data_IF_125783998901
#
_entry.id   IF_125783998901
#
_cell.length_a   1.000
_cell.length_b   1.000
_cell.length_c   1.000
_cell.angle_alpha   90.00
_cell.angle_beta   90.00
_cell.angle_gamma   90.00
#
_symmetry.space_group_name_H-M   'P 1'
#
loop_
_entity.id
_entity.type
_entity.pdbx_description
1 polymer ?
#
# COMPACT_ATOMS: atom_id res chain seq x y z
N UNK A 1 0.86 5.22 -8.33
CA UNK A 1 0.27 4.89 -9.19
C UNK A 1 0.29 5.59 -10.57
N UNK A 2 1.57 4.77 -11.03
CA UNK A 2 1.86 5.52 -12.55
C UNK A 2 2.45 4.03 -13.69
N UNK A 3 2.23 4.48 -14.77
CA UNK A 3 3.12 3.80 -15.41
C UNK A 3 4.53 4.49 -15.98
N UNK A 4 5.73 4.43 -16.03
CA UNK A 4 6.63 5.32 -16.92
C UNK A 4 7.11 4.01 -17.57
N UNK A 5 7.34 4.91 -18.65
CA UNK A 5 8.04 4.51 -20.03
C UNK A 5 9.87 5.33 -20.20
N UNK A 6 10.96 4.17 -19.79
CA UNK A 6 11.74 4.88 -20.23
C UNK A 6 12.70 4.11 -21.40
N UNK A 7 13.25 4.78 -22.04
CA UNK A 7 14.65 4.68 -22.99
C UNK A 7 15.51 4.66 -22.19
N UNK A 8 16.05 3.64 -22.47
CA UNK A 8 17.83 3.11 -22.08
C UNK A 8 18.73 4.01 -22.54
N UNK A 9 20.33 4.47 -21.92
CA UNK A 9 21.13 4.62 -22.78
C UNK A 9 21.42 2.99 -23.05
N UNK A 10 22.42 3.38 -24.21
CA UNK A 10 22.99 1.79 -25.09
C UNK A 10 21.95 1.49 -25.85
N UNK A 11 23.12 1.11 -27.06
CA UNK A 11 21.80 0.74 -28.80
C UNK A 11 20.90 -0.09 -28.71
N UNK A 12 19.76 0.52 -28.82
CA UNK A 12 18.77 -0.53 -29.11
C UNK A 12 19.12 -1.25 -30.30
N UNK A 13 18.27 -2.44 -30.56
CA UNK A 13 18.45 -3.24 -32.27
C UNK A 13 18.00 -1.84 -33.00
N UNK A 14 18.71 -1.80 -33.95
CA UNK A 14 19.08 -0.27 -34.69
C UNK A 14 16.94 0.61 -34.93
N UNK A 15 17.19 1.96 -34.59
CA UNK A 15 16.91 3.19 -35.79
C UNK A 15 16.64 3.87 -34.88
N UNK A 16 16.69 5.45 -35.24
CA UNK A 16 17.69 6.88 -35.36
C UNK A 16 16.72 7.95 -34.80
N UNK A 17 17.43 8.98 -34.34
CA UNK A 17 17.37 10.14 -33.92
C UNK A 17 16.95 11.58 -33.46
N UNK A 18 18.00 11.95 -33.00
CA UNK A 18 18.42 13.48 -32.51
C UNK A 18 17.39 14.32 -31.42
N UNK A 19 17.97 14.80 -30.43
CA UNK A 19 18.96 16.64 -29.99
C UNK A 19 17.39 16.68 -29.83
N UNK A 20 17.34 18.56 -28.45
CA UNK A 20 18.79 19.19 -27.52
C UNK A 20 17.70 20.31 -26.65
N UNK A 21 18.96 20.08 -25.45
CA UNK A 21 18.33 21.28 -24.45
C UNK A 21 18.61 22.36 -24.15
N UNK A 22 18.10 23.00 -23.42
CA UNK A 22 18.53 23.19 -21.98
C UNK A 22 17.25 23.57 -20.75
N UNK A 23 17.94 23.74 -19.50
CA UNK A 23 17.66 24.05 -17.82
C UNK A 23 17.41 24.84 -17.63
N UNK A 24 16.18 25.46 -16.71
CA UNK A 24 16.37 25.55 -15.54
C UNK A 24 15.08 25.50 -14.09
N UNK A 25 15.59 24.27 -13.06
CA UNK A 25 15.26 24.56 -11.46
C UNK A 25 13.62 24.39 -10.85
N UNK A 26 13.48 24.14 -9.73
CA UNK A 26 13.36 23.35 -8.95
C UNK A 26 12.06 23.32 -8.14
N UNK A 27 11.82 21.85 -7.68
CA UNK A 27 11.34 20.99 -6.58
C UNK A 27 10.18 21.66 -5.63
N UNK A 28 9.00 20.51 -5.12
CA UNK A 28 8.84 19.99 -4.02
C UNK A 28 7.86 18.76 -3.74
N UNK A 29 8.04 17.47 -2.50
CA UNK A 29 7.19 16.78 -2.57
C UNK A 29 7.91 15.07 -2.05
N UNK A 30 8.33 14.77 -1.14
CA UNK A 30 9.24 14.01 -0.63
C UNK A 30 9.78 12.43 -0.51
N UNK A 31 8.77 11.80 -1.07
CA UNK A 31 9.01 10.43 -1.13
C UNK A 31 10.20 9.45 -2.66
N UNK A 32 9.50 10.00 -3.55
CA UNK A 32 9.88 9.08 -4.63
C UNK A 32 11.21 10.25 -5.23
N UNK A 33 11.21 11.09 -4.63
CA UNK A 33 11.83 12.43 -5.10
C UNK A 33 13.17 12.45 -5.55
N UNK A 34 14.28 12.21 -4.84
CA UNK A 34 15.23 11.93 -4.74
C UNK A 34 15.92 10.88 -6.32
N UNK A 35 15.70 10.41 -6.81
CA UNK A 35 15.54 9.25 -7.12
C UNK A 35 14.77 9.01 -8.70
N UNK A 36 13.86 10.28 -9.26
CA UNK A 36 13.51 10.23 -10.50
C UNK A 36 14.76 11.43 -10.95
N UNK A 37 15.05 12.06 -9.88
CA UNK A 37 16.68 13.00 -10.26
C UNK A 37 17.94 12.29 -10.82
N UNK A 38 18.11 10.77 -9.99
CA UNK A 38 19.22 9.92 -10.63
C UNK A 38 18.45 9.86 -12.05
N UNK A 39 17.42 9.51 -12.62
CA UNK A 39 17.20 8.58 -13.76
C UNK A 39 16.70 10.12 -14.98
N UNK A 40 17.04 11.06 -14.46
CA UNK A 40 16.63 12.58 -15.41
C UNK A 40 17.76 13.55 -15.61
N UNK A 41 18.54 13.20 -14.34
CA UNK A 41 19.80 14.22 -14.35
C UNK A 41 21.16 13.58 -14.42
N UNK A 42 22.17 13.43 -15.11
CA UNK A 42 23.40 14.32 -15.86
C UNK A 42 23.15 15.63 -16.16
N UNK A 43 24.20 16.23 -15.51
CA UNK A 43 24.08 17.51 -15.38
C UNK A 43 24.75 18.50 -16.93
N UNK A 44 25.36 16.99 -17.72
CA UNK A 44 25.32 17.29 -19.04
C UNK A 44 24.97 16.18 -19.48
N UNK A 45 24.51 15.73 -21.42
CA UNK A 45 24.62 14.58 -21.63
C UNK A 45 25.74 13.86 -21.16
N UNK A 46 26.50 13.28 -20.25
CA UNK A 46 26.98 12.45 -19.88
C UNK A 46 26.76 10.92 -20.60
N UNK A 47 27.74 10.61 -21.23
CA UNK A 47 28.05 8.92 -21.48
C UNK A 47 27.35 7.97 -20.77
N UNK A 48 26.92 8.55 -19.36
CA UNK A 48 26.39 7.70 -18.34
C UNK A 48 24.91 7.71 -17.70
N UNK A 49 24.23 8.56 -18.63
CA UNK A 49 22.91 9.13 -18.36
C UNK A 49 22.17 7.87 -19.01
N UNK A 50 21.55 7.01 -17.64
CA UNK A 50 20.72 5.49 -17.85
C UNK A 50 19.60 5.65 -18.57
N UNK A 51 18.55 6.75 -18.55
CA UNK A 51 17.55 6.84 -18.90
C UNK A 51 17.37 8.32 -19.93
N UNK A 52 17.46 7.90 -21.40
CA UNK A 52 17.74 9.17 -22.15
C UNK A 52 16.13 9.86 -22.57
N UNK A 53 15.00 9.51 -22.23
CA UNK A 53 13.81 9.42 -22.52
C UNK A 53 12.72 8.87 -21.63
N UNK A 54 12.03 9.77 -20.74
CA UNK A 54 11.19 9.66 -19.79
C UNK A 54 10.16 10.37 -19.61
N UNK A 55 8.78 9.61 -19.61
CA UNK A 55 7.25 10.11 -20.09
C UNK A 55 6.32 8.69 -18.85
N UNK A 56 5.43 9.20 -18.01
CA UNK A 56 4.79 9.02 -17.52
C UNK A 56 3.18 8.98 -17.80
N UNK A 57 2.33 8.14 -17.94
CA UNK A 57 1.42 7.41 -17.93
C UNK A 57 0.81 7.84 -16.16
N UNK A 58 -0.58 8.27 -16.21
CA UNK A 58 -1.13 8.46 -14.62
C UNK A 58 -2.85 7.85 -15.10
N UNK A 59 -3.43 7.59 -14.07
CA UNK A 59 -4.84 7.06 -14.10
C UNK A 59 -5.58 8.88 -14.25
N UNK A 60 -6.82 9.04 -14.80
CA UNK A 60 -7.90 10.11 -14.46
C UNK A 60 -7.53 10.24 -12.98
N UNK A 61 -7.44 11.42 -12.62
CA UNK A 61 -8.13 12.13 -11.42
C UNK A 61 -9.22 12.40 -11.02
N UNK A 62 -9.82 11.92 -10.25
CA UNK A 62 -11.64 12.17 -9.87
C UNK A 62 -11.85 12.92 -8.75
N UNK A 63 -10.49 13.53 -8.03
CA UNK A 63 -10.43 14.10 -6.78
C UNK A 63 -10.41 15.30 -6.65
N UNK A 64 -10.33 16.64 -6.13
CA UNK A 64 -9.92 17.93 -5.84
C UNK A 64 -8.84 17.47 -5.28
N UNK A 65 -7.67 17.08 -5.86
CA UNK A 65 -6.31 17.10 -5.90
C UNK A 65 -5.87 16.14 -6.70
N UNK A 66 -4.60 16.87 -7.45
CA UNK A 66 -3.19 15.85 -8.42
C UNK A 66 -2.96 14.80 -7.94
N UNK A 67 -2.51 13.53 -8.33
CA UNK A 67 -2.21 12.50 -8.29
C UNK A 67 -0.32 12.61 -7.86
N UNK A 68 0.09 12.03 -6.62
CA UNK A 68 1.06 12.62 -6.11
C UNK A 68 2.01 12.78 -7.65
N UNK A 69 2.12 11.07 -8.29
CA UNK A 69 3.06 11.34 -9.41
C UNK A 69 2.90 11.82 -10.71
N UNK A 70 1.55 12.44 -10.77
CA UNK A 70 1.32 13.14 -11.55
C UNK A 70 2.07 14.72 -11.38
N UNK A 71 1.63 15.10 -9.86
CA UNK A 71 2.48 16.36 -9.74
C UNK A 71 3.97 16.27 -9.51
N UNK A 72 4.21 14.77 -9.18
CA UNK A 72 5.91 14.98 -9.32
C UNK A 72 6.62 15.06 -10.92
N UNK A 73 5.94 14.40 -11.86
CA UNK A 73 6.28 14.26 -13.11
C UNK A 73 5.97 16.50 -13.72
N UNK A 74 5.29 16.91 -13.37
CA UNK A 74 5.03 18.42 -14.09
C UNK A 74 6.03 18.87 -13.39
N UNK A 75 6.37 18.57 -11.89
CA UNK A 75 7.41 19.67 -11.80
C UNK A 75 8.83 19.11 -11.95
N UNK A 76 8.87 18.04 -12.26
CA UNK A 76 10.54 17.63 -13.43
C UNK A 76 10.01 17.96 -14.60
N UNK A 77 8.88 18.77 -15.10
CA UNK A 77 8.52 19.03 -16.67
C UNK A 77 8.94 17.36 -17.45
N UNK A 78 8.28 16.61 -16.64
CA UNK A 78 8.44 15.29 -17.94
C UNK A 78 6.89 15.31 -18.49
N UNK A 79 6.75 14.63 -19.77
CA UNK A 79 5.97 14.45 -20.49
C UNK A 79 4.76 13.52 -19.71
N UNK A 80 3.48 14.13 -19.02
CA UNK A 80 2.16 12.76 -18.61
C UNK A 80 1.15 12.93 -19.67
N UNK A 81 0.83 11.71 -19.74
CA UNK A 81 -0.04 11.22 -20.50
C UNK A 81 -1.32 10.69 -19.31
N UNK A 82 -2.23 10.18 -20.15
CA UNK A 82 -3.64 9.93 -19.13
C UNK A 82 -3.67 8.91 -19.95
N UNK A 83 -3.79 7.69 -19.00
CA UNK A 83 -4.69 6.46 -19.22
C UNK A 83 -6.50 6.36 -19.50
N UNK A 84 -6.38 5.70 -20.95
CA UNK A 84 -5.58 4.40 -21.53
C UNK A 84 -4.81 4.84 -23.00
N UNK A 85 -4.47 6.47 -23.02
CA UNK A 85 -3.30 6.83 -23.92
C UNK A 85 -2.37 6.63 -23.45
N UNK A 86 -1.23 5.80 -24.08
CA UNK A 86 0.41 5.13 -23.43
C UNK A 86 1.27 5.74 -24.58
N UNK A 87 1.01 7.01 -25.07
CA UNK A 87 1.72 7.51 -26.01
C UNK A 87 2.12 6.95 -27.23
N UNK A 88 2.64 7.26 -28.33
CA UNK A 88 3.28 6.62 -29.55
C UNK A 88 3.76 5.29 -29.21
N UNK A 89 3.80 4.44 -30.07
CA UNK A 89 4.60 3.04 -29.97
C UNK A 89 5.48 3.14 -30.32
N UNK A 90 6.56 2.00 -29.93
CA UNK A 90 7.73 1.95 -30.42
C UNK A 90 8.94 2.81 -30.04
N UNK A 91 8.99 3.47 -29.37
CA UNK A 91 9.72 4.72 -28.67
C UNK A 91 10.37 4.34 -27.64
N UNK A 92 10.18 3.70 -26.80
CA UNK A 92 10.21 2.80 -25.44
C UNK A 92 10.70 1.70 -25.41
N UNK A 93 11.71 1.28 -24.60
CA UNK A 93 12.47 -0.04 -24.53
C UNK A 93 12.04 -0.87 -23.31
N UNK A 94 11.27 0.31 -22.20
CA UNK A 94 10.87 -0.79 -20.88
C UNK A 94 9.41 0.25 -20.69
N UNK A 95 8.82 -0.74 -20.06
CA UNK A 95 7.23 -0.43 -19.55
C UNK A 95 8.06 0.10 -17.60
N UNK A 96 7.28 0.39 -16.94
CA UNK A 96 7.38 0.48 -15.20
C UNK A 96 6.50 0.74 -14.54
N UNK A 97 5.61 -0.01 -13.78
CA UNK A 97 4.82 -0.17 -13.26
C UNK A 97 5.18 -0.16 -11.72
N UNK A 98 4.42 0.80 -10.90
CA UNK A 98 4.32 0.73 -9.66
C UNK A 98 3.53 1.30 -9.06
N UNK A 99 2.46 0.61 -8.31
CA UNK A 99 1.48 0.42 -8.23
C UNK A 99 0.21 1.06 -9.10
N UNK A 100 0.34 0.24 -10.01
CA UNK A 100 -0.73 0.40 -11.01
C UNK A 100 -1.91 -0.32 -11.28
N UNK A 101 -3.08 0.22 -10.51
CA UNK A 101 -4.58 -0.31 -10.67
C UNK A 101 -5.16 -1.22 -11.90
N UNK A 102 -4.65 -1.19 -12.69
CA UNK A 102 -5.17 -1.56 -14.04
C UNK A 102 -4.27 -2.60 -14.56
N UNK A 103 -5.20 -3.38 -15.07
CA UNK A 103 -4.43 -4.93 -15.96
C UNK A 103 -3.77 -4.20 -17.33
N UNK A 104 -2.63 -4.51 -17.84
CA UNK A 104 -2.21 -3.78 -19.19
C UNK A 104 -2.65 -5.36 -20.11
N UNK A 105 -2.87 -4.97 -21.48
CA UNK A 105 -2.95 -5.95 -22.75
C UNK A 105 -1.17 -6.11 -23.12
N UNK A 106 -2.09 -7.52 -23.46
CA UNK A 106 -0.63 -8.21 -24.05
C UNK A 106 -0.16 -7.04 -25.47
N UNK A 107 -1.04 -7.09 -26.12
CA UNK A 107 -0.36 -5.39 -26.91
C UNK A 107 0.53 -4.72 -26.62
N UNK A 108 0.18 -3.82 -25.46
CA UNK A 108 0.80 -2.71 -24.79
C UNK A 108 1.92 -3.34 -24.09
N UNK A 109 1.79 -4.38 -23.16
CA UNK A 109 3.16 -4.95 -23.16
C UNK A 109 4.48 -5.38 -24.48
N UNK A 110 3.59 -5.92 -25.69
CA UNK A 110 4.60 -6.41 -26.07
C UNK A 110 5.44 -5.14 -27.20
N UNK A 111 5.05 -3.56 -26.89
CA UNK A 111 5.49 -2.57 -27.34
C UNK A 111 6.73 -2.07 -26.94
N UNK A 112 7.14 -2.92 -25.74
CA UNK A 112 8.22 -2.79 -24.72
C UNK A 112 9.22 -3.46 -25.00
N UNK A 113 10.16 -3.69 -25.57
CA UNK A 113 11.37 -4.79 -26.25
C UNK A 113 11.73 -5.05 -24.88
N UNK A 114 12.05 -4.74 -23.88
CA UNK A 114 12.24 -5.40 -22.39
C UNK A 114 11.11 -5.63 -21.74
N UNK A 115 10.19 -5.71 -22.22
CA UNK A 115 8.60 -5.46 -21.59
C UNK A 115 8.62 -4.74 -20.62
N UNK A 116 7.77 -5.28 -19.55
CA UNK A 116 7.42 -4.10 -18.71
C UNK A 116 7.30 -4.49 -17.38
N UNK A 117 8.09 -3.87 -16.60
CA UNK A 117 8.50 -4.10 -15.13
C UNK A 117 7.58 -3.85 -14.00
N UNK A 118 7.35 -4.27 -12.65
CA UNK A 118 6.71 -4.08 -11.95
C UNK A 118 7.69 -4.04 -10.66
N UNK A 119 7.38 -2.92 -9.34
CA UNK A 119 8.21 -2.92 -8.96
C UNK A 119 6.46 -2.97 -7.41
N UNK A 120 7.24 -4.68 -6.93
CA UNK A 120 6.37 -4.72 -5.95
C UNK A 120 6.74 -5.00 -4.48
N UNK A 121 6.07 -4.29 -3.77
CA UNK A 121 6.68 -3.78 -2.09
C UNK A 121 5.82 -5.20 -1.27
N UNK A 122 6.71 -6.36 -1.57
CA UNK A 122 6.27 -7.61 -1.12
C UNK A 122 7.69 -8.47 -1.20
N UNK A 123 7.72 -9.76 -0.66
CA UNK A 123 9.12 -10.91 -1.08
C UNK A 123 8.06 -12.13 -1.40
N UNK A 124 8.01 -12.13 -2.69
CA UNK A 124 6.58 -12.96 -3.44
C UNK A 124 7.38 -14.13 -3.42
N UNK A 125 6.86 -15.30 -3.44
CA UNK A 125 5.08 -15.06 -4.13
C UNK A 125 3.99 -14.56 -2.80
N UNK A 126 4.82 -14.71 -1.23
CA UNK A 126 3.76 -13.71 -0.23
C UNK A 126 3.16 -12.32 -0.78
N UNK A 127 2.37 -12.37 -0.19
CA UNK A 127 1.45 -10.76 -0.69
C UNK A 127 1.07 -10.52 -2.13
N UNK A 128 1.13 -11.55 -3.32
CA UNK A 128 0.33 -10.67 -4.29
C UNK A 128 -1.22 -9.87 -4.14
N UNK A 129 -0.78 -8.66 -5.18
CA UNK A 129 -2.42 -8.43 -4.81
C UNK A 129 -1.96 -6.58 -4.58
N UNK A 130 -3.23 -6.21 -4.56
CA UNK A 130 -3.17 -4.49 -4.43
C UNK A 130 -2.73 -3.99 -3.39
N UNK A 131 -3.07 -4.96 -1.97
CA UNK A 131 -2.74 -4.49 -0.76
C UNK A 131 -1.28 -5.00 0.32
N UNK A 132 0.14 -5.08 -0.26
CA UNK A 132 0.84 -5.87 0.06
C UNK A 132 1.09 -5.51 1.67
N UNK A 133 1.37 -4.18 1.92
CA UNK A 133 2.33 -3.60 2.80
C UNK A 133 1.45 -3.43 3.83
N UNK A 134 0.08 -3.51 4.07
CA UNK A 134 -1.49 -3.42 5.02
C UNK A 134 -1.27 -4.85 5.19
N UNK A 135 -1.19 -5.95 4.69
CA UNK A 135 -1.04 -7.23 4.82
C UNK A 135 0.23 -7.78 5.37
N UNK A 136 1.40 -7.24 5.24
CA UNK A 136 2.48 -7.89 5.85
C UNK A 136 2.51 -7.22 7.31
N UNK A 137 2.04 -5.93 7.72
CA UNK A 137 1.55 -5.28 9.23
C UNK A 137 0.52 -6.26 9.84
N UNK A 138 -0.66 -5.87 8.72
CA UNK A 138 -1.76 -6.69 9.77
C UNK A 138 -1.44 -8.47 10.62
N UNK A 139 -0.68 -9.39 9.54
CA UNK A 139 -0.35 -10.58 10.06
C UNK A 139 1.06 -10.36 10.64
N UNK A 140 1.82 -9.17 11.08
CA UNK A 140 2.98 -9.05 12.26
C UNK A 140 3.85 -10.03 11.55
N UNK A 141 4.53 -10.00 10.30
CA UNK A 141 5.27 -10.43 9.52
C UNK A 141 6.60 -9.65 9.74
N UNK A 142 7.59 -10.27 10.02
CA UNK A 142 8.73 -9.98 10.92
C UNK A 142 9.91 -9.46 9.24
N UNK A 143 9.13 -10.13 8.66
CA UNK A 143 10.15 -10.40 7.20
C UNK A 143 9.04 -10.20 6.23
N UNK A 144 9.63 -8.96 5.10
CA UNK A 144 9.05 -8.61 4.01
C UNK A 144 10.03 -8.76 3.13
N UNK A 145 9.66 -7.53 1.70
CA UNK A 145 10.62 -7.19 0.71
C UNK A 145 10.14 -6.82 -0.32
N UNK A 146 10.91 -6.25 -1.09
CA UNK A 146 10.81 -5.55 -2.49
C UNK A 146 11.08 -6.64 -3.57
N UNK A 147 10.26 -6.43 -4.38
CA UNK A 147 10.24 -7.40 -5.50
C UNK A 147 10.53 -6.69 -7.11
N UNK A 148 10.84 -6.62 -7.65
CA UNK A 148 11.43 -6.42 -9.43
C UNK A 148 10.84 -7.12 -9.85
N UNK A 149 9.94 -7.59 -10.71
CA UNK A 149 9.60 -8.95 -11.52
C UNK A 149 8.94 -8.55 -13.10
N UNK A 150 8.84 -9.15 -14.13
CA UNK A 150 8.15 -8.80 -15.27
C UNK A 150 6.53 -8.78 -15.28
N UNK A 151 5.49 -8.38 -15.91
CA UNK A 151 4.32 -8.49 -15.91
C UNK A 151 3.97 -8.83 -16.23
N UNK A 152 2.76 -10.31 -16.45
CA UNK A 152 1.74 -10.92 -17.76
C UNK A 152 1.11 -10.09 -17.98
N UNK A 153 0.25 -10.40 -19.17
CA UNK A 153 -1.00 -10.13 -19.38
C UNK A 153 -1.72 -10.74 -18.63
N UNK A 154 -3.39 -10.33 -18.24
CA UNK A 154 -4.28 -10.53 -17.72
C UNK A 154 -4.19 -11.42 -16.46
N UNK A 155 -3.01 -10.97 -15.51
CA UNK A 155 -2.87 -11.66 -13.96
C UNK A 155 -2.10 -10.51 -13.08
N UNK A 156 -1.83 -10.38 -12.33
CA UNK A 156 -1.45 -9.59 -11.39
C UNK A 156 -0.52 -9.96 -10.58
N UNK A 157 0.85 -9.94 -10.45
CA UNK A 157 1.95 -10.15 -9.45
C UNK A 157 2.41 -11.78 -9.65
N UNK A 158 2.24 -12.30 -10.89
CA UNK A 158 2.24 -14.09 -10.85
C UNK A 158 3.94 -14.03 -11.72
N UNK A 159 4.41 -12.79 -12.33
CA UNK A 159 5.27 -12.81 -13.43
C UNK A 159 6.86 -12.93 -13.10
N UNK A 160 7.74 -13.62 -13.47
CA UNK A 160 8.81 -14.14 -13.30
C UNK A 160 9.86 -13.04 -12.41
N UNK A 161 10.48 -13.29 -11.55
CA UNK A 161 10.65 -12.36 -10.55
C UNK A 161 12.72 -12.01 -11.08
N UNK A 162 12.70 -10.71 -11.49
CA UNK A 162 13.90 -10.63 -12.13
C UNK A 162 15.15 -9.92 -10.77
N UNK A 163 14.55 -9.24 -9.75
CA UNK A 163 15.46 -9.05 -8.73
C UNK A 163 14.34 -9.21 -7.38
N UNK A 164 14.57 -9.86 -6.02
CA UNK A 164 14.37 -9.57 -5.16
C UNK A 164 15.34 -9.55 -3.77
N UNK A 165 14.35 -8.59 -2.62
CA UNK A 165 15.64 -8.96 -1.48
C UNK A 165 14.78 -8.61 -0.42
N UNK A 166 15.11 -9.29 0.69
CA UNK A 166 14.12 -9.01 1.88
C UNK A 166 14.59 -7.60 2.93
N UNK A 167 13.48 -7.68 3.85
CA UNK A 167 14.08 -6.36 4.44
C UNK A 167 13.19 -6.99 5.90
N UNK A 168 13.51 -6.58 6.76
CA UNK A 168 13.36 -6.99 7.94
C UNK A 168 12.22 -5.73 8.47
N UNK A 169 10.81 -6.32 8.87
CA UNK A 169 10.12 -5.05 9.08
C UNK A 169 10.40 -5.09 10.57
N UNK A 170 10.46 -3.41 11.15
CA UNK A 170 11.19 -2.76 12.19
C UNK A 170 9.71 -3.25 13.41
N UNK A 171 10.09 -3.41 14.52
CA UNK A 171 9.06 -3.72 15.59
C UNK A 171 8.47 -2.38 15.96
N UNK A 172 7.23 -2.82 16.19
CA UNK A 172 6.14 -1.89 16.19
C UNK A 172 5.67 -0.46 14.86
N UNK A 173 6.10 -0.86 13.87
CA UNK A 173 6.02 -0.50 12.80
C UNK A 173 4.97 0.04 12.04
N UNK A 174 4.20 0.90 11.56
CA UNK A 174 2.94 1.05 10.98
C UNK A 174 3.30 0.99 9.19
N UNK A 175 2.31 0.80 8.77
CA UNK A 175 2.21 0.89 7.81
C UNK A 175 2.62 1.60 6.38
N UNK A 176 2.34 2.85 6.63
CA UNK A 176 3.33 4.21 6.36
C UNK A 176 4.67 4.49 6.76
N UNK A 177 4.90 3.97 7.47
CA UNK A 177 6.80 4.32 7.62
C UNK A 177 6.73 3.19 7.03
N UNK A 178 6.74 1.73 6.83
CA UNK A 178 7.33 0.83 6.03
C UNK A 178 7.11 0.91 4.04
N UNK A 179 5.86 1.73 4.05
CA UNK A 179 5.70 2.26 2.84
C UNK A 179 7.04 3.49 2.48
N UNK A 180 7.32 4.46 2.91
CA UNK A 180 7.90 4.77 3.16
C UNK A 180 9.77 4.07 2.77
N UNK A 181 10.12 3.22 3.37
CA UNK A 181 11.09 2.28 3.92
C UNK A 181 11.31 1.65 2.85
N UNK A 182 10.00 1.04 2.66
CA UNK A 182 9.83 -0.32 0.80
C UNK A 182 10.12 1.04 -0.52
N UNK A 183 9.52 1.91 -0.54
CA UNK A 183 9.66 3.04 -1.91
C UNK A 183 10.69 3.00 -1.53
N UNK A 184 11.68 3.63 -1.05
CA UNK A 184 12.82 3.64 -0.87
C UNK A 184 13.67 2.49 -1.39
N UNK A 185 13.85 1.64 -0.75
CA UNK A 185 14.20 0.54 -1.65
C UNK A 185 13.92 0.02 -3.01
N UNK A 186 13.18 -0.22 -3.06
CA UNK A 186 12.39 -0.42 -4.53
C UNK A 186 12.48 0.69 -5.48
N UNK A 187 12.68 1.45 -5.30
CA UNK A 187 13.68 2.67 -6.25
C UNK A 187 14.80 2.51 -6.51
N UNK A 188 15.75 1.50 -5.28
CA UNK A 188 17.29 1.69 -5.37
C UNK A 188 17.66 0.22 -6.44
N UNK A 189 16.39 -0.81 -6.36
CA UNK A 189 16.30 -1.79 -6.95
C UNK A 189 16.02 -1.70 -8.22
N UNK A 190 14.74 -1.00 -8.64
CA UNK A 190 14.55 -0.84 -9.77
C UNK A 190 16.01 -0.06 -10.46
N UNK A 191 16.73 0.80 -9.98
CA UNK A 191 17.93 1.80 -10.46
C UNK A 191 18.55 0.64 -11.21
N UNK A 192 18.82 -0.62 -10.11
CA UNK A 192 20.46 -1.19 -9.95
C UNK A 192 20.09 -2.06 -11.86
N UNK A 193 18.42 -2.35 -11.41
CA UNK A 193 17.96 -3.75 -12.47
C UNK A 193 18.00 -2.71 -13.70
N UNK A 194 17.67 -1.25 -14.18
CA UNK A 194 18.26 -0.73 -14.78
C UNK A 194 19.31 -0.47 -15.62
N UNK A 195 20.50 -0.35 -14.75
CA UNK A 195 21.45 -0.22 -15.33
C UNK A 195 22.07 -1.20 -15.89
N UNK A 196 21.55 -2.43 -15.78
CA UNK A 196 21.77 -3.64 -16.26
C UNK A 196 20.45 -4.86 -16.62
N UNK A 197 19.83 -4.12 -17.36
CA UNK A 197 18.80 -4.46 -17.87
C UNK A 197 18.89 -5.53 -18.46
N UNK A 198 19.45 -5.91 -19.82
CA UNK A 198 19.99 -7.17 -20.66
C UNK A 198 20.00 -8.17 -19.66
N UNK A 199 20.87 -8.00 -18.85
CA UNK A 199 21.22 -9.26 -18.17
C UNK A 199 20.61 -9.21 -16.72
N UNK A 200 20.05 -8.58 -16.20
CA UNK A 200 19.08 -8.64 -14.88
C UNK A 200 17.91 -9.57 -15.38
N UNK A 201 17.38 -9.21 -16.75
CA UNK A 201 16.65 -10.12 -17.48
C UNK A 201 16.64 -11.69 -17.84
N UNK A 202 18.33 -11.66 -18.25
CA UNK A 202 18.79 -13.02 -18.10
C UNK A 202 18.30 -13.80 -17.32
N UNK A 203 18.72 -13.29 -15.85
CA UNK A 203 18.50 -14.04 -14.48
C UNK A 203 17.29 -14.35 -14.50
N UNK A 204 16.40 -13.67 -15.02
CA UNK A 204 14.99 -13.75 -14.37
C UNK A 204 14.86 -15.15 -14.30
N UNK A 205 13.82 -15.65 -13.09
CA UNK A 205 13.07 -16.82 -12.57
C UNK A 205 11.89 -16.90 -12.29
N UNK A 206 11.06 -18.33 -12.94
CA UNK A 206 9.58 -18.53 -12.26
C UNK A 206 9.48 -17.76 -10.62
N UNK A 207 8.50 -17.66 -10.36
CA UNK A 207 7.59 -17.50 -8.82
C UNK A 207 7.42 -18.87 -8.20
N UNK A 208 7.81 -19.63 -6.76
CA UNK A 208 7.87 -20.70 -6.49
C UNK A 208 6.75 -20.86 -6.16
N UNK A 209 5.80 -22.03 -6.40
CA UNK A 209 4.12 -22.05 -6.14
C UNK A 209 4.10 -22.66 -4.38
N UNK A 210 4.65 -22.51 -3.89
CA UNK A 210 5.56 -22.51 -2.28
C UNK A 210 4.92 -21.25 -1.84
N UNK A 211 3.89 -20.85 -0.67
CA UNK A 211 4.47 -19.67 0.34
C UNK A 211 3.78 -18.41 -0.35
N UNK A 212 3.14 -19.22 -1.71
CA UNK A 212 1.51 -18.05 -2.62
C UNK A 212 1.12 -17.77 -1.61
N UNK A 213 0.31 -16.41 -1.18
CA UNK A 213 -0.16 -15.53 -0.33
C UNK A 213 -0.82 -14.83 -1.21
N UNK A 214 -2.58 -14.05 -0.98
CA UNK A 214 -2.68 -12.59 -1.23
C UNK A 214 -3.14 -11.49 -0.58
N UNK A 215 -3.16 -10.47 -1.25
CA UNK A 215 -2.94 -9.26 -0.56
C UNK A 215 -4.54 -8.32 -0.92
N UNK A 216 -5.80 -8.79 -0.93
CA UNK A 216 -6.27 -8.34 -1.31
C UNK A 216 -7.00 -6.54 -0.98
N UNK A 217 -7.75 -5.51 -1.58
CA UNK A 217 -7.77 -4.25 -1.09
C UNK A 217 -8.53 -4.35 0.69
N UNK A 218 -8.18 -3.45 1.21
CA UNK A 218 -8.53 -3.19 2.52
C UNK A 218 -9.58 -2.62 2.31
N UNK A 219 -10.80 -2.76 3.23
CA UNK A 219 -11.93 -2.85 3.11
C UNK A 219 -12.18 -2.18 4.42
N UNK A 220 -13.39 -0.96 4.25
CA UNK A 220 -13.62 0.01 5.90
C UNK A 220 -14.04 -1.35 6.81
N UNK A 221 -14.80 -2.24 6.66
CA UNK A 221 -15.13 -3.47 7.33
C UNK A 221 -14.04 -4.06 8.28
N UNK A 222 -13.31 -4.02 7.23
CA UNK A 222 -12.20 -4.73 7.96
C UNK A 222 -11.13 -3.99 8.92
N UNK A 223 -11.58 -2.45 8.95
CA UNK A 223 -11.10 -1.80 10.07
C UNK A 223 -12.15 -1.79 11.63
N UNK A 224 -13.16 -2.91 11.62
CA UNK A 224 -13.51 -2.84 13.02
C UNK A 224 -13.33 -3.57 13.69
N UNK A 225 -13.28 -3.40 14.87
CA UNK A 225 -12.80 -4.27 15.82
C UNK A 225 -13.92 -5.01 16.32
N UNK A 226 -13.50 -6.40 16.45
CA UNK A 226 -14.09 -7.03 16.94
C UNK A 226 -13.80 -8.05 18.14
N UNK A 227 -14.02 -7.20 19.30
CA UNK A 227 -13.45 -7.59 20.62
C UNK A 227 -13.87 -9.14 21.02
N UNK A 228 -14.77 -9.85 20.68
CA UNK A 228 -14.67 -11.45 20.95
C UNK A 228 -13.86 -11.99 20.31
N UNK A 229 -13.20 -11.91 19.02
CA UNK A 229 -12.49 -12.95 18.25
C UNK A 229 -10.99 -11.97 18.33
N UNK A 230 -10.65 -11.19 18.64
CA UNK A 230 -9.11 -10.10 18.51
C UNK A 230 -8.58 -10.48 19.94
N UNK A 231 -7.10 -10.75 19.76
CA UNK A 231 -6.40 -10.57 20.76
C UNK A 231 -5.82 -8.90 21.05
N UNK A 232 -5.19 -8.06 21.71
CA UNK A 232 -5.00 -7.08 21.81
C UNK A 232 -3.49 -7.02 20.82
N UNK A 233 -2.99 -8.04 20.65
CA UNK A 233 -1.72 -8.29 19.74
C UNK A 233 -2.29 -7.92 18.35
N UNK A 234 -3.42 -8.71 17.96
CA UNK A 234 -3.99 -8.46 16.52
C UNK A 234 -5.07 -7.00 16.37
N UNK A 235 -5.07 -6.36 17.31
CA UNK A 235 -5.97 -5.26 17.60
C UNK A 235 -4.90 -3.57 17.34
N UNK A 236 -3.54 -4.16 17.98
CA UNK A 236 -2.66 -3.70 17.73
C UNK A 236 -1.78 -3.49 16.23
N UNK A 237 -1.90 -4.59 15.56
CA UNK A 237 -1.52 -5.04 14.48
C UNK A 237 -2.87 -4.64 13.59
N UNK A 238 -3.93 -4.26 13.63
CA UNK A 238 -4.94 -4.14 12.86
C UNK A 238 -4.67 -2.35 12.66
N UNK A 239 -4.29 -2.41 14.02
CA UNK A 239 -4.34 0.14 14.48
C UNK A 239 -3.05 -0.04 13.49
N UNK A 240 -1.64 -0.44 13.28
CA UNK A 240 -0.24 -0.47 12.72
C UNK A 240 -0.58 -0.35 11.45
N UNK A 241 -1.60 -1.19 10.99
CA UNK A 241 -1.86 -1.42 9.20
C UNK A 241 -3.15 -0.14 8.90
N UNK A 242 -3.73 -0.18 9.72
CA UNK A 242 -5.50 0.30 8.90
C UNK A 242 -5.54 2.00 9.70
N UNK A 243 -5.37 2.14 10.86
CA UNK A 243 -5.93 2.97 11.79
C UNK A 243 -5.22 4.24 12.09
N UNK A 244 -5.56 5.80 12.26
CA UNK A 244 -5.26 6.47 12.67
C UNK A 244 -5.54 6.63 14.33
N UNK A 245 -4.35 6.68 15.22
CA UNK A 245 -3.97 6.65 16.15
C UNK A 245 -4.42 5.58 17.11
N UNK A 246 -4.37 4.98 18.07
CA UNK A 246 -4.52 4.08 18.87
C UNK A 246 -3.15 3.59 19.46
N UNK A 247 -2.80 3.14 20.92
CA UNK A 247 -1.25 3.25 21.23
C UNK A 247 -2.06 2.57 23.05
N UNK A 248 -1.08 1.47 23.01
CA UNK A 248 -0.53 0.78 24.27
C UNK A 248 -1.33 -0.42 24.78
N UNK A 249 0.04 -1.68 24.75
CA UNK A 249 -0.12 -2.70 25.34
C UNK A 249 -0.15 -2.66 26.74
N UNK A 250 -1.29 -3.01 27.69
CA UNK A 250 -1.01 -3.01 29.44
C UNK A 250 -0.97 -4.69 29.49
N UNK A 251 0.48 -5.08 29.74
CA UNK A 251 -0.06 -6.41 29.79
C UNK A 251 0.04 -6.85 31.81
N UNK A 252 -0.17 -5.65 32.27
CA UNK A 252 -0.44 -5.68 33.58
C UNK A 252 -2.12 -6.25 34.10
N UNK A 253 -1.67 -7.53 34.24
CA UNK A 253 -3.27 -8.42 35.02
C UNK A 253 -3.61 -7.17 35.34
N UNK A 254 -4.79 -6.79 35.41
CA UNK A 254 -6.01 -5.75 36.13
C UNK A 254 -7.11 -7.03 36.20
N UNK A 255 -7.57 -7.49 37.20
CA UNK A 255 -8.68 -8.07 37.64
C UNK A 255 -9.20 -8.83 36.69
N UNK A 256 -10.07 -9.91 36.17
CA UNK A 256 -10.59 -10.06 35.15
C UNK A 256 -12.25 -10.38 35.70
N UNK A 257 -12.57 -10.36 36.89
CA UNK A 257 -13.76 -11.07 37.45
C UNK A 257 -14.72 -10.12 36.88
N UNK A 258 -15.31 -10.75 35.70
CA UNK A 258 -16.47 -10.02 35.58
C UNK A 258 -16.18 -9.51 34.17
N UNK A 259 -15.55 -8.93 33.63
CA UNK A 259 -15.33 -8.27 32.57
C UNK A 259 -15.26 -8.95 31.19
N UNK A 260 -16.26 -8.67 30.35
CA UNK A 260 -16.53 -9.52 28.96
C UNK A 260 -15.83 -8.31 27.79
N UNK A 261 -15.71 -9.10 27.12
CA UNK A 261 -14.87 -8.87 25.37
C UNK A 261 -15.47 -6.93 25.11
N UNK A 262 -14.95 -6.27 24.66
CA UNK A 262 -15.82 -4.79 24.58
C UNK A 262 -16.22 -4.09 26.06
N UNK A 263 -15.94 -4.68 27.15
CA UNK A 263 -15.78 -3.65 28.42
C UNK A 263 -14.80 -2.41 28.62
N UNK A 264 -15.32 -1.66 29.27
CA UNK A 264 -14.06 0.14 28.93
C UNK A 264 -14.02 0.25 30.36
N UNK A 265 -12.73 0.54 30.66
CA UNK A 265 -12.20 1.08 31.65
C UNK A 265 -11.91 2.49 31.90
N UNK A 266 -11.14 2.64 32.45
CA UNK A 266 -10.14 3.73 32.69
C UNK A 266 -9.39 3.83 33.76
N UNK A 267 -8.65 3.63 33.12
CA UNK A 267 -7.34 3.45 33.91
C UNK A 267 -6.35 4.76 34.39
N UNK A 268 -6.93 5.24 35.71
CA UNK A 268 -6.03 6.77 35.99
C UNK A 268 -4.67 7.03 36.13
N UNK A 269 -3.73 5.56 36.48
CA UNK A 269 -2.62 5.50 36.63
C UNK A 269 -1.99 6.11 35.72
N UNK A 270 -2.31 5.82 34.09
CA UNK A 270 -1.48 5.51 33.02
C UNK A 270 -2.49 6.35 32.06
N UNK A 271 -3.36 7.18 32.46
CA UNK A 271 -4.22 8.02 31.91
C UNK A 271 -5.14 7.57 30.74
N UNK A 272 -5.17 6.33 30.34
CA UNK A 272 -5.57 5.40 29.46
C UNK A 272 -6.70 4.91 29.07
N UNK A 273 -7.74 4.74 28.56
CA UNK A 273 -8.97 3.87 28.34
C UNK A 273 -8.39 2.28 28.03
N UNK A 274 -8.94 1.97 28.66
CA UNK A 274 -8.78 0.08 28.30
C UNK A 274 -10.11 -0.47 28.18
N UNK A 275 -9.69 -1.30 26.89
CA UNK A 275 -11.07 -2.18 26.37
C UNK A 275 -10.39 -3.66 26.27
N UNK A 276 -11.71 -4.57 27.05
CA UNK A 276 -11.08 -5.88 27.11
C UNK A 276 -11.30 -6.72 25.99
N UNK A 277 -10.10 -7.06 25.51
CA UNK A 277 -10.34 -7.79 24.07
C UNK A 277 -10.66 -9.65 24.36
N UNK A 278 -10.12 -10.44 22.90
CA UNK A 278 -10.66 -12.05 23.46
C UNK A 278 -10.17 -12.52 25.05
N UNK A 279 -8.61 -12.04 24.68
CA UNK A 279 -7.64 -12.06 25.40
C UNK A 279 -6.49 -10.96 26.18
N UNK A 280 -6.74 -10.48 27.40
CA UNK A 280 -6.45 -9.52 27.76
C UNK A 280 -6.99 -8.17 27.30
N UNK A 281 -6.04 -6.90 27.67
CA UNK A 281 -6.66 -5.58 27.50
C UNK A 281 -5.92 -4.71 26.52
N UNK A 282 -6.07 -4.32 26.08
CA UNK A 282 -6.15 -2.64 24.71
C UNK A 282 -6.22 -1.45 25.34
N UNK A 283 -5.10 -1.13 25.60
CA UNK A 283 -5.00 0.85 26.01
C UNK A 283 -5.29 1.16 24.65
N UNK A 284 -6.27 2.74 24.66
CA UNK A 284 -6.90 3.23 24.15
C UNK A 284 -6.38 4.76 24.25
N UNK A 285 -5.11 5.67 24.09
CA UNK A 285 -4.82 7.03 24.24
C UNK A 285 -6.06 7.99 23.72
N UNK A 286 -6.45 7.95 22.17
CA UNK A 286 -7.55 8.29 21.87
C UNK A 286 -8.42 7.63 21.41
N UNK A 287 -9.64 8.74 21.14
CA UNK A 287 -10.98 8.10 20.59
C UNK A 287 -11.43 9.26 19.70
N UNK A 288 -11.89 8.89 18.26
CA UNK A 288 -12.68 9.47 17.19
C UNK A 288 -14.01 9.42 18.10
N UNK A 289 -14.87 10.21 18.22
CA UNK A 289 -16.32 10.30 17.91
C UNK A 289 -16.90 11.53 16.93
N UNK A 290 -17.04 12.70 17.41
CA UNK A 290 -16.70 14.13 16.67
C UNK A 290 -16.00 14.77 16.28
N UNK A 291 -15.02 14.69 17.21
CA UNK A 291 -13.52 15.17 17.10
C UNK A 291 -12.65 14.37 18.05
N UNK A 292 -11.35 14.24 17.82
CA UNK A 292 -10.37 13.78 18.39
C UNK A 292 -10.40 13.85 19.73
N UNK A 293 -10.69 12.74 20.31
CA UNK A 293 -10.76 13.17 22.18
C UNK A 293 -9.14 11.97 23.14
N UNK A 294 -8.70 12.60 23.76
CA UNK A 294 -7.78 12.18 24.67
C UNK A 294 -8.59 10.99 25.58
N UNK A 295 -8.23 9.91 26.33
CA UNK A 295 -8.48 9.13 26.97
C UNK A 295 -9.27 9.74 28.63
N UNK A 296 -8.35 10.76 28.40
CA UNK A 296 -8.84 11.75 30.01
C UNK A 296 -10.06 12.28 29.33
N UNK A 297 -10.24 12.94 28.11
CA UNK A 297 -10.84 14.05 28.14
C UNK A 297 -12.59 13.01 27.69
N UNK A 298 -12.71 12.56 26.82
CA UNK A 298 -13.24 10.89 27.33
C UNK A 298 -14.07 10.56 28.27
N UNK A 299 -13.16 9.78 29.29
CA UNK A 299 -13.50 9.69 30.76
C UNK A 299 -14.39 10.97 31.11
N UNK A 300 -13.74 12.26 31.40
CA UNK A 300 -14.35 13.47 32.05
C UNK A 300 -15.49 13.60 31.50
N UNK A 301 -16.16 13.09 30.12
CA UNK A 301 -17.64 13.74 29.11
C UNK A 301 -18.49 12.80 29.33
N UNK A 302 -17.94 11.45 29.53
CA UNK A 302 -18.54 10.25 28.88
C UNK A 302 -18.72 9.00 29.82
N UNK A 303 -17.54 9.34 30.98
CA UNK A 303 -17.64 8.06 32.19
C UNK A 303 -17.45 8.18 33.19
N UNK A 304 -17.13 9.30 33.84
CA UNK A 304 -16.63 10.17 35.13
C UNK A 304 -18.63 9.83 36.13
N UNK A 305 -18.08 9.59 37.00
CA UNK A 305 -19.46 9.00 38.04
C UNK A 305 -20.11 10.34 37.95
N UNK A 306 -20.49 11.38 37.54
CA UNK A 306 -21.25 12.33 37.53
C UNK A 306 -22.30 12.07 36.57
N UNK A 307 -21.69 11.53 35.33
CA UNK A 307 -22.60 11.26 33.97
C UNK A 307 -23.52 9.86 34.67
N UNK A 308 -22.93 9.16 35.29
CA UNK A 308 -22.91 7.77 35.55
C UNK A 308 -24.44 7.71 36.98
N UNK A 309 -24.29 9.08 37.60
CA UNK A 309 -25.83 8.96 38.16
C UNK A 309 -26.84 9.46 37.16
N UNK A 310 -27.06 10.13 36.34
CA UNK A 310 -27.77 10.66 35.68
C UNK A 310 -28.04 9.91 34.61
N UNK A 311 -27.50 8.53 34.32
CA UNK A 311 -27.78 7.87 33.09
C UNK A 311 -28.33 6.36 33.80
N UNK A 312 -29.12 6.61 33.04
CA UNK A 312 -30.06 5.17 33.55
C UNK A 312 -29.57 3.65 33.08
N UNK A 313 -27.94 3.69 32.62
CA UNK A 313 -27.67 2.89 32.05
C UNK A 313 -26.53 2.16 32.52
N UNK A 314 -26.70 0.80 32.83
CA UNK A 314 -25.56 -0.19 34.08
C UNK A 314 -24.54 -0.46 33.51
N UNK A 315 -23.52 -0.06 34.49
CA UNK A 315 -21.78 -0.14 33.96
C UNK A 315 -21.75 -1.33 33.31
N UNK A 316 -22.36 -2.96 33.43
CA UNK A 316 -22.03 -4.17 33.02
C UNK A 316 -22.40 -4.14 31.18
N UNK A 317 -22.86 -3.32 30.69
CA UNK A 317 -23.92 -3.49 29.55
C UNK A 317 -23.29 -1.93 28.61
N UNK A 318 -22.42 -1.15 29.24
CA UNK A 318 -21.79 -0.13 28.44
C UNK A 318 -20.55 -0.91 27.66
N UNK A 319 -20.93 -1.46 26.59
CA UNK A 319 -19.62 -2.09 25.43
C UNK A 319 -19.49 -0.77 24.46
N UNK A 320 -18.01 -0.91 24.15
CA UNK A 320 -17.43 0.04 23.53
C UNK A 320 -17.45 -0.88 22.27
N UNK A 321 -18.59 -0.46 21.03
CA UNK A 321 -18.43 -1.33 19.74
C UNK A 321 -17.95 -0.10 18.60
N UNK A 322 -17.47 -0.93 18.03
CA UNK A 322 -16.37 0.11 16.99
C UNK A 322 -18.02 0.17 15.62
N UNK A 323 -18.03 0.92 14.84
CA UNK A 323 -19.32 1.39 14.28
C UNK A 323 -19.41 0.22 13.34
N UNK A 324 -20.62 -0.46 13.46
CA UNK A 324 -21.01 -1.58 13.27
C UNK A 324 -21.71 -1.32 11.68
N UNK A 325 -20.75 -1.15 10.51
CA UNK A 325 -21.36 -0.64 9.09
C UNK A 325 -22.41 -1.58 9.08
N UNK A 326 -23.75 -1.46 8.85
CA UNK A 326 -24.97 -2.33 8.28
C UNK A 326 -24.28 -2.93 7.01
N UNK A 327 -24.44 -4.20 6.86
CA UNK A 327 -24.16 -5.30 6.30
C UNK A 327 -25.31 -5.24 4.90
N UNK A 328 -25.54 -4.96 3.65
CA UNK A 328 -26.36 -4.86 2.53
C UNK A 328 -27.15 -6.09 3.03
N UNK A 329 -28.84 -5.92 3.73
CA UNK A 329 -29.06 -7.50 3.70
C UNK A 329 -29.36 -7.94 2.34
N UNK A 330 -28.83 -8.94 2.09
CA UNK A 330 -29.10 -10.14 0.85
C UNK A 330 -30.33 -10.32 0.88
N UNK A 331 -31.32 -9.20 0.07
CA UNK A 331 -32.43 -10.26 -0.24
C UNK A 331 -31.79 -11.28 -1.17
N UNK A 332 -32.74 -11.96 -0.86
CA UNK A 332 -33.03 -13.50 -1.58
C UNK A 332 -33.77 -13.17 -3.00
N UNK A 333 -33.37 -12.64 -3.67
CA UNK A 333 -33.86 -12.35 -5.10
C UNK A 333 -33.17 -14.08 -6.01
N UNK A 334 -34.42 -14.77 -5.83
CA UNK A 334 -34.48 -15.47 -7.06
C UNK A 334 -32.99 -16.17 -7.74
N UNK A 335 -32.49 -17.76 -7.22
CA UNK A 335 -32.39 -18.60 -8.38
C UNK A 335 -33.52 -18.90 -9.42
N UNK A 336 -33.68 -18.69 -10.53
CA UNK A 336 -33.97 -19.21 -11.57
C UNK A 336 -33.78 -18.59 -12.86
N UNK A 337 -33.42 -19.10 -13.76
CA UNK A 337 -33.18 -18.86 -15.44
C UNK A 337 -31.95 -17.90 -15.51
N UNK A 338 -31.00 -18.57 -15.71
CA UNK A 338 -30.60 -18.82 -17.22
C UNK A 338 -29.56 -19.23 -17.44
N UNK A 339 -29.59 -20.78 -17.40
CA UNK A 339 -28.93 -21.67 -17.96
C UNK A 339 -29.14 -22.18 -19.59
N UNK A 340 -28.45 -21.27 -20.01
CA UNK A 340 -28.35 -21.48 -21.69
C UNK A 340 -27.70 -20.50 -22.18
N UNK A 341 -26.73 -21.13 -23.28
CA UNK A 341 -25.87 -19.84 -23.97
C UNK A 341 -24.31 -19.93 -23.45
N UNK A 342 -23.76 -21.45 -22.89
CA UNK A 342 -22.40 -21.11 -23.88
C UNK A 342 -22.39 -22.34 -24.65
N UNK A 343 -22.39 -22.34 -25.98
CA UNK A 343 -22.42 -22.73 -27.05
C UNK A 343 -22.06 -21.72 -28.53
N UNK A 344 -20.77 -21.23 -28.35
CA UNK A 344 -19.91 -21.16 -29.35
C UNK A 344 -18.97 -20.02 -29.08
#
# INVERSE_FOLDING_TARGET
FAVMRARVTGPPPRETLARTAPTLWRVRSRGWRPRLQCLVHPREPSEDALVSRLEVVTLPSRQPGDLPVRSCARELQLPVHEWPHTGPVGQFDVGVVASFGRLLSEDLILQFPYGVLNVHPSHLPRWRGPAPIFHTVLHGDKVTGVTIMEIRPKRFDVGPIIKQEEFPVPPHCTAKELEVMLSKKGANMLISVLKNLPESLKNKREQPKEGVTFAPKITIAKSCIIWEEQTAAQIIQLHRAIGNSLALLLDRILDDSGAVPGSLLYHKVSQTLIARCKEGWVGIKTVILKKQLTAVDFYNGYMHTWFQQNSRTVHQECRFQTLKLSTPKKTPKKKEILAQDIKQ
#
